data_IF_639411319266
#
_entry.id   IF_639411319266
#
_cell.length_a   1.000
_cell.length_b   1.000
_cell.length_c   1.000
_cell.angle_alpha   90.00
_cell.angle_beta   90.00
_cell.angle_gamma   90.00
#
_symmetry.space_group_name_H-M   'P 1'
#
loop_
_entity.id
_entity.type
_entity.pdbx_description
1 polymer ?
#
# COMPACT_ATOMS: atom_id res chain seq x y z
N UNK A 1 -17.36 -28.61 -4.28
CA UNK A 1 -18.47 -27.38 -4.71
C UNK A 1 -17.55 -26.41 -4.16
N UNK A 2 -16.81 -25.76 -4.88
CA UNK A 2 -15.35 -25.19 -4.69
C UNK A 2 -15.87 -23.61 -4.76
N UNK A 3 -16.33 -23.19 -3.60
CA UNK A 3 -16.62 -21.55 -3.55
C UNK A 3 -15.88 -20.70 -4.00
N UNK A 4 -14.91 -20.33 -4.95
CA UNK A 4 -13.80 -18.95 -4.84
C UNK A 4 -14.03 -18.17 -4.98
N UNK A 5 -14.28 -17.19 -3.79
CA UNK A 5 -14.34 -15.45 -3.58
C UNK A 5 -13.51 -15.19 -4.15
N UNK A 6 -13.76 -14.65 -5.53
CA UNK A 6 -12.82 -13.43 -6.04
C UNK A 6 -13.28 -11.71 -5.15
N UNK A 7 -12.52 -11.98 -3.86
CA UNK A 7 -12.42 -10.35 -3.42
C UNK A 7 -12.25 -9.70 -4.59
N UNK A 8 -12.62 -8.01 -4.41
CA UNK A 8 -12.74 -7.14 -5.82
C UNK A 8 -11.02 -6.42 -5.51
N UNK A 9 -10.21 -7.00 -6.08
CA UNK A 9 -9.14 -6.14 -5.86
C UNK A 9 -9.14 -5.09 -7.19
N UNK A 10 -10.03 -4.03 -6.48
CA UNK A 10 -10.36 -2.89 -7.38
C UNK A 10 -8.51 -2.36 -6.84
N UNK A 11 -7.75 -1.69 -7.94
CA UNK A 11 -6.42 -1.21 -7.63
C UNK A 11 -6.73 0.20 -6.81
N UNK A 12 -6.38 0.46 -5.68
CA UNK A 12 -6.52 2.00 -5.27
C UNK A 12 -5.58 2.71 -6.47
N UNK A 13 -6.20 3.90 -6.99
CA UNK A 13 -6.11 4.54 -7.95
C UNK A 13 -4.51 5.42 -7.91
N UNK A 14 -3.93 5.28 -8.98
CA UNK A 14 -2.25 5.91 -8.27
C UNK A 14 -3.01 7.29 -7.41
N UNK A 15 -3.19 7.83 -7.96
CA UNK A 15 -3.76 9.45 -7.68
C UNK A 15 -4.39 9.45 -6.16
N UNK A 16 -4.65 8.29 -5.66
CA UNK A 16 -5.22 8.01 -4.01
C UNK A 16 -3.95 7.72 -2.77
N UNK A 17 -3.26 6.58 -3.66
CA UNK A 17 -2.38 6.72 -2.87
C UNK A 17 -1.04 7.66 -2.80
N UNK A 18 -0.42 8.63 -3.65
CA UNK A 18 -0.03 10.03 -4.12
C UNK A 18 -0.73 10.45 -3.02
N UNK A 19 -1.75 10.52 -2.66
CA UNK A 19 -2.40 11.44 -2.21
C UNK A 19 -2.39 10.68 -0.35
N UNK A 20 -2.56 9.97 -0.44
CA UNK A 20 -2.26 9.08 1.35
C UNK A 20 -0.83 9.15 1.77
N UNK A 21 -0.06 8.89 0.88
CA UNK A 21 1.52 9.35 0.78
C UNK A 21 1.51 10.55 1.58
N UNK A 22 1.20 11.57 1.21
CA UNK A 22 1.78 12.96 1.52
C UNK A 22 0.65 13.64 2.96
N UNK A 23 -0.37 12.76 3.05
CA UNK A 23 -0.76 12.90 4.46
C UNK A 23 0.10 12.31 5.62
N UNK A 24 0.31 11.29 5.40
CA UNK A 24 0.92 10.27 5.84
C UNK A 24 2.52 10.46 6.68
N UNK A 25 3.18 11.70 5.38
CA UNK A 25 4.11 12.18 5.57
C UNK A 25 3.75 13.21 6.86
N UNK A 26 2.82 14.16 6.06
CA UNK A 26 2.62 15.30 6.99
C UNK A 26 1.98 15.01 8.62
N UNK A 27 1.74 13.81 8.73
CA UNK A 27 1.69 13.06 10.15
C UNK A 27 2.58 13.08 10.83
N UNK A 28 3.74 12.16 10.10
CA UNK A 28 4.76 11.91 10.83
C UNK A 28 5.73 13.49 11.21
N UNK A 29 5.83 14.08 10.49
CA UNK A 29 6.39 15.45 10.49
C UNK A 29 5.94 15.94 11.65
N UNK A 30 4.35 16.13 11.96
CA UNK A 30 3.47 17.02 12.73
C UNK A 30 4.08 16.44 14.16
N UNK A 31 4.33 14.89 14.37
CA UNK A 31 4.28 13.90 15.19
C UNK A 31 5.77 13.74 15.67
N UNK A 32 6.81 13.86 15.34
CA UNK A 32 7.75 13.79 14.83
C UNK A 32 8.13 15.47 16.12
N UNK A 33 7.90 16.64 15.63
CA UNK A 33 7.94 18.18 15.88
C UNK A 33 7.33 17.95 17.58
N UNK A 34 6.27 17.61 17.73
CA UNK A 34 5.62 17.08 18.90
C UNK A 34 6.52 16.40 19.62
N UNK A 35 7.29 15.68 19.18
CA UNK A 35 8.29 14.42 20.08
C UNK A 35 7.24 13.36 20.54
N UNK A 36 6.29 12.94 19.91
CA UNK A 36 5.64 11.71 19.63
C UNK A 36 5.76 10.94 18.56
N UNK A 37 6.94 9.95 19.40
CA UNK A 37 7.89 9.15 18.39
C UNK A 37 6.68 7.76 17.69
N UNK A 38 6.48 7.83 18.44
CA UNK A 38 5.30 6.40 18.66
C UNK A 38 4.26 6.67 17.34
N UNK A 39 3.82 7.64 17.42
CA UNK A 39 2.98 8.22 16.48
C UNK A 39 3.59 8.38 15.14
N UNK A 40 4.72 8.81 15.29
CA UNK A 40 5.40 9.56 13.93
C UNK A 40 6.04 7.83 13.36
N UNK A 41 6.61 6.97 13.95
CA UNK A 41 6.53 5.99 13.74
C UNK A 41 5.80 5.05 12.82
N UNK A 42 4.45 5.64 13.53
CA UNK A 42 3.23 4.95 12.81
C UNK A 42 3.22 5.28 11.44
N UNK A 43 2.99 6.07 11.49
CA UNK A 43 2.60 7.31 9.97
C UNK A 43 3.76 6.80 8.64
N UNK A 44 4.64 7.12 9.25
CA UNK A 44 6.02 6.88 8.44
C UNK A 44 5.80 5.06 7.97
N UNK A 45 5.42 3.77 9.07
CA UNK A 45 4.98 2.89 7.82
C UNK A 45 4.18 2.87 7.33
N UNK A 46 2.68 4.07 7.57
CA UNK A 46 2.14 4.10 6.78
C UNK A 46 1.89 4.50 5.16
N UNK A 47 2.72 5.64 5.42
CA UNK A 47 3.57 5.85 4.30
C UNK A 47 4.18 5.21 3.33
N UNK A 48 5.28 4.39 3.89
CA UNK A 48 5.99 3.21 3.08
C UNK A 48 4.89 1.98 2.64
N UNK A 49 3.92 1.64 3.23
CA UNK A 49 3.23 0.44 2.74
C UNK A 49 2.25 1.19 1.60
N UNK A 50 1.74 2.55 1.36
CA UNK A 50 1.46 3.41 -0.02
C UNK A 50 2.57 3.28 -0.94
N UNK A 51 3.70 3.97 -0.68
CA UNK A 51 4.87 3.71 -1.69
C UNK A 51 4.78 2.11 -2.24
N UNK A 52 5.30 1.10 -1.57
CA UNK A 52 5.25 -0.22 -1.82
C UNK A 52 3.44 -0.45 -2.94
N UNK A 53 2.63 -0.03 -2.80
CA UNK A 53 1.56 -0.29 -3.24
C UNK A 53 1.81 0.20 -4.54
N UNK A 54 1.86 1.76 -4.46
CA UNK A 54 2.49 2.69 -5.68
C UNK A 54 3.45 1.79 -6.72
N UNK A 55 4.83 1.49 -6.28
CA UNK A 55 5.42 0.87 -6.86
C UNK A 55 4.96 -0.55 -7.54
N UNK A 56 4.10 -1.16 -7.15
CA UNK A 56 3.75 -2.60 -7.07
C UNK A 56 2.30 -2.49 -7.94
N UNK A 57 1.74 -1.44 -8.25
CA UNK A 57 0.85 -0.91 -9.39
C UNK A 57 1.13 -1.15 -10.50
N UNK A 58 1.87 -1.98 -10.78
CA UNK A 58 2.70 -2.32 -12.33
C UNK A 58 1.64 -3.78 -13.05
N UNK A 59 1.08 -3.48 -14.17
CA UNK A 59 0.91 -4.74 -14.69
C UNK A 59 1.22 -5.75 -13.98
N UNK A 60 0.02 -6.63 -13.31
CA UNK A 60 0.29 -8.18 -12.72
C UNK A 60 -0.02 -9.12 -13.93
N UNK A 61 1.45 -9.55 -14.30
CA UNK A 61 1.51 -10.97 -15.06
C UNK A 61 0.82 -12.20 -14.44
N UNK A 62 -0.36 -12.44 -14.76
CA UNK A 62 -0.15 -14.20 -14.25
C UNK A 62 0.79 -14.97 -15.18
N UNK A 63 1.68 -15.49 -14.18
CA UNK A 63 2.56 -16.93 -14.60
C UNK A 63 1.75 -17.96 -14.62
N UNK A 64 1.47 -18.26 -15.48
CA UNK A 64 0.77 -19.71 -15.90
C UNK A 64 1.88 -20.51 -15.89
N UNK A 65 2.37 -21.37 -14.82
CA UNK A 65 2.69 -22.92 -14.87
C UNK A 65 2.61 -23.46 -15.29
N UNK A 66 3.34 -24.10 -16.29
CA UNK A 66 2.50 -25.31 -16.83
C UNK A 66 2.77 -26.78 -15.81
N UNK A 67 2.03 -27.55 -16.00
CA UNK A 67 2.44 -28.65 -15.15
C UNK A 67 3.05 -29.51 -15.85
N UNK A 68 3.71 -30.19 -14.96
CA UNK A 68 4.52 -31.32 -15.42
C UNK A 68 4.19 -32.37 -15.63
N UNK A 69 3.90 -33.33 -16.66
CA UNK A 69 3.50 -34.53 -17.29
C UNK A 69 4.66 -35.34 -16.71
#
# INVERSE_FOLDING_TARGET
MSRSLRLPTNPEPRLSLQQQISHHDSQARQAAALGQLDEAARAILQALRCERRLANTGPQVLQLIKPRA
#
